data_IF_663460714843
#
_entry.id   IF_663460714843
#
_cell.length_a   1.000
_cell.length_b   1.000
_cell.length_c   1.000
_cell.angle_alpha   90.00
_cell.angle_beta   90.00
_cell.angle_gamma   90.00
#
_symmetry.space_group_name_H-M   'P 1'
#
loop_
_entity.id
_entity.type
_entity.pdbx_description
1 polymer ?
#
# COMPACT_ATOMS: atom_id res chain seq x y z
N UNK A 1 -15.52 -29.98 8.63
CA UNK A 1 -14.84 -29.13 8.27
C UNK A 1 -15.57 -28.41 7.03
N UNK A 2 -15.48 -27.12 7.04
CA UNK A 2 -16.14 -26.04 6.07
C UNK A 2 -14.95 -25.09 6.06
N UNK A 3 -14.97 -23.68 5.42
CA UNK A 3 -13.87 -23.03 5.49
C UNK A 3 -13.66 -22.32 6.72
N UNK A 4 -14.96 -22.11 7.79
CA UNK A 4 -14.83 -21.39 8.91
C UNK A 4 -14.48 -22.12 9.94
N UNK A 5 -14.82 -23.66 9.61
CA UNK A 5 -14.47 -24.98 10.86
C UNK A 5 -12.82 -24.81 10.47
N UNK A 6 -12.33 -24.55 9.43
CA UNK A 6 -10.96 -24.84 8.83
C UNK A 6 -9.81 -23.29 9.09
N UNK A 7 -10.96 -22.36 9.29
CA UNK A 7 -10.35 -20.75 9.72
C UNK A 7 -10.02 -21.21 11.37
N UNK A 8 -11.16 -22.13 12.19
CA UNK A 8 -10.86 -21.77 13.17
C UNK A 8 -10.15 -22.79 14.00
N UNK A 9 -10.00 -23.87 13.03
CA UNK A 9 -8.98 -25.00 13.73
C UNK A 9 -7.63 -24.64 13.30
N UNK A 10 -7.29 -23.36 12.99
CA UNK A 10 -5.91 -22.75 12.53
C UNK A 10 -5.69 -21.82 13.76
N UNK A 11 -6.90 -21.76 14.50
CA UNK A 11 -6.36 -20.67 15.72
C UNK A 11 -5.80 -21.22 16.73
N UNK A 12 -4.12 -20.77 16.85
CA UNK A 12 -3.27 -21.66 17.79
C UNK A 12 -2.35 -22.73 17.62
N UNK A 13 -2.64 -23.04 15.87
CA UNK A 13 -2.19 -24.18 14.97
C UNK A 13 -0.45 -23.70 15.21
N UNK A 14 0.92 -24.22 14.53
CA UNK A 14 1.99 -24.02 14.63
C UNK A 14 2.27 -24.45 12.97
N UNK A 15 1.23 -23.82 12.14
CA UNK A 15 1.58 -23.65 10.53
C UNK A 15 2.63 -22.60 10.31
N UNK A 16 3.68 -23.07 10.06
CA UNK A 16 4.69 -22.62 10.04
C UNK A 16 4.99 -21.77 8.52
N UNK A 17 4.13 -21.64 7.51
CA UNK A 17 4.19 -21.34 6.07
C UNK A 17 2.96 -19.90 5.89
N UNK A 18 2.64 -19.60 7.50
CA UNK A 18 1.89 -17.98 7.30
C UNK A 18 2.72 -16.87 6.73
N UNK A 19 1.82 -15.42 6.21
CA UNK A 19 2.45 -14.46 5.64
C UNK A 19 3.09 -13.77 6.47
N UNK A 20 3.45 -12.71 6.53
CA UNK A 20 3.60 -11.54 7.48
C UNK A 20 2.71 -10.96 8.20
N UNK A 21 1.65 -10.84 7.78
CA UNK A 21 0.50 -10.67 8.82
C UNK A 21 0.11 -11.89 9.94
N UNK A 22 0.86 -13.19 9.75
CA UNK A 22 0.26 -14.57 10.34
C UNK A 22 -0.70 -15.30 9.71
N UNK A 23 -1.23 -14.98 8.82
CA UNK A 23 -2.19 -15.49 7.74
C UNK A 23 -2.08 -16.74 6.67
N UNK A 24 -2.57 -18.07 6.72
CA UNK A 24 -2.55 -18.99 5.80
C UNK A 24 -3.20 -18.59 4.78
N UNK A 25 -2.38 -18.20 3.95
CA UNK A 25 -2.99 -17.70 2.37
C UNK A 25 -3.27 -19.22 1.45
N UNK A 26 -4.34 -19.42 0.87
CA UNK A 26 -4.66 -20.86 -0.04
C UNK A 26 -5.07 -20.08 -1.39
N UNK A 27 -4.15 -19.86 -2.72
CA UNK A 27 -4.28 -19.26 -3.80
C UNK A 27 -4.84 -20.49 -4.57
N UNK A 28 -4.79 -20.16 -6.14
CA UNK A 28 -5.76 -21.06 -6.59
C UNK A 28 -4.43 -22.32 -6.94
N UNK A 29 -3.23 -22.15 -7.53
CA UNK A 29 -2.16 -23.26 -7.15
C UNK A 29 -1.53 -23.59 -6.30
N UNK A 30 -1.73 -22.90 -4.99
CA UNK A 30 -1.27 -23.50 -3.96
C UNK A 30 -1.25 -25.01 -3.52
N UNK A 31 -0.07 -25.84 -2.91
CA UNK A 31 0.14 -27.27 -2.49
C UNK A 31 -0.77 -27.12 -1.29
N UNK A 32 -1.54 -27.80 -0.82
CA UNK A 32 -1.98 -28.03 0.44
C UNK A 32 -0.78 -28.85 1.51
N UNK A 33 -0.83 -29.74 0.86
CA UNK A 33 0.34 -30.89 1.25
C UNK A 33 1.68 -30.20 1.20
N UNK A 34 2.13 -29.49 0.79
CA UNK A 34 3.30 -28.83 1.35
C UNK A 34 3.61 -27.82 2.48
N UNK A 35 2.12 -27.62 2.54
CA UNK A 35 2.05 -26.82 3.63
C UNK A 35 1.93 -27.20 5.19
N UNK A 36 3.73 -26.74 5.72
CA UNK A 36 4.01 -27.61 7.12
C UNK A 36 3.29 -26.57 8.13
N UNK A 37 2.82 -27.87 8.91
CA UNK A 37 1.87 -27.82 10.25
C UNK A 37 0.15 -28.38 10.10
N UNK A 38 -0.27 -28.59 8.55
CA UNK A 38 -1.37 -28.78 8.25
C UNK A 38 -1.45 -30.41 8.74
N UNK A 39 -2.60 -30.36 10.07
CA UNK A 39 -2.87 -32.06 9.86
C UNK A 39 -3.50 -32.50 8.35
N UNK A 40 -3.58 -34.12 8.32
CA UNK A 40 -4.25 -34.81 7.29
C UNK A 40 -5.51 -34.07 6.57
N UNK A 41 -6.33 -34.01 8.04
CA UNK A 41 -8.08 -33.59 7.77
C UNK A 41 -8.11 -32.19 7.43
N UNK A 42 -7.26 -31.43 7.88
CA UNK A 42 -6.72 -29.77 7.18
C UNK A 42 -6.60 -29.85 5.65
N UNK A 43 -5.45 -30.65 5.30
CA UNK A 43 -5.16 -30.50 4.60
C UNK A 43 -6.18 -31.46 2.83
N UNK A 44 -6.59 -32.25 3.27
CA UNK A 44 -7.97 -32.60 2.95
C UNK A 44 -9.16 -31.55 2.18
N UNK A 45 -9.41 -31.19 3.62
CA UNK A 45 -10.79 -29.95 3.16
C UNK A 45 -10.02 -29.05 2.67
N UNK A 46 -8.95 -28.29 2.94
CA UNK A 46 -8.20 -27.07 2.08
C UNK A 46 -8.07 -27.04 0.70
N UNK A 47 -8.00 -28.07 0.30
CA UNK A 47 -7.74 -29.17 -1.12
C UNK A 47 -9.08 -29.00 -1.65
N UNK A 48 -10.28 -29.63 -1.00
CA UNK A 48 -11.63 -29.90 -1.58
C UNK A 48 -11.78 -28.56 -1.41
N UNK A 49 -11.78 -27.39 -0.54
CA UNK A 49 -12.15 -25.95 -0.98
C UNK A 49 -11.30 -25.44 -2.58
N UNK A 50 -9.58 -25.27 -2.41
CA UNK A 50 -9.34 -24.92 -3.58
C UNK A 50 -9.80 -25.34 -4.84
N UNK A 51 -10.01 -26.35 -4.85
CA UNK A 51 -11.00 -28.05 -5.94
C UNK A 51 -12.48 -27.29 -6.44
N UNK A 52 -13.16 -26.75 -5.27
CA UNK A 52 -14.33 -26.44 -5.36
C UNK A 52 -14.24 -24.60 -5.99
N UNK A 53 -13.57 -24.18 -6.06
CA UNK A 53 -13.75 -22.60 -5.77
C UNK A 53 -12.99 -22.94 -7.18
N UNK A 54 -12.08 -23.70 -7.35
CA UNK A 54 -10.97 -23.55 -9.27
C UNK A 54 -11.81 -24.04 -10.21
N UNK A 55 -13.40 -24.89 -9.76
CA UNK A 55 -14.62 -24.78 -10.74
C UNK A 55 -15.58 -24.05 -11.44
N UNK A 56 -15.07 -23.24 -9.86
CA UNK A 56 -16.31 -21.85 -10.22
C UNK A 56 -15.68 -20.45 -10.86
N UNK A 57 -14.24 -20.57 -10.54
CA UNK A 57 -13.84 -19.18 -11.05
C UNK A 57 -12.49 -19.74 -12.42
N UNK A 58 -13.04 -18.70 -13.01
CA UNK A 58 -12.35 -18.64 -14.33
C UNK A 58 -10.96 -18.50 -14.65
N UNK A 59 -10.29 -19.32 -15.45
CA UNK A 59 -8.28 -19.09 -15.56
C UNK A 59 -8.19 -18.10 -15.69
N UNK A 60 -8.57 -16.95 -15.77
CA UNK A 60 -7.98 -16.12 -16.07
C UNK A 60 -8.48 -14.73 -15.04
N UNK A 61 -8.85 -15.27 -13.89
CA UNK A 61 -9.01 -14.72 -12.57
C UNK A 61 -8.63 -15.33 -11.70
N UNK A 62 -7.43 -14.62 -10.41
CA UNK A 62 -6.93 -15.31 -9.69
C UNK A 62 -7.33 -15.24 -8.53
N UNK A 63 -7.76 -16.49 -7.27
CA UNK A 63 -8.21 -16.32 -5.83
C UNK A 63 -7.19 -16.22 -4.95
N UNK A 64 -7.90 -15.86 -3.34
CA UNK A 64 -6.97 -15.88 -2.21
C UNK A 64 -7.87 -16.01 -1.35
N UNK A 65 -7.79 -17.24 -0.60
CA UNK A 65 -8.28 -17.37 0.67
C UNK A 65 -7.22 -17.16 1.99
N UNK A 66 -7.37 -16.16 2.74
CA UNK A 66 -6.80 -16.01 3.82
C UNK A 66 -7.48 -16.50 4.85
N UNK A 67 -6.72 -17.35 5.77
CA UNK A 67 -7.46 -17.81 7.06
C UNK A 67 -6.32 -17.34 8.15
N UNK A 68 -6.83 -17.02 8.97
CA UNK A 68 -6.24 -15.86 10.35
C UNK A 68 -6.98 -16.49 11.31
N UNK A 69 -7.50 -17.47 11.65
CA UNK A 69 -7.95 -18.08 12.50
C UNK A 69 -9.26 -17.40 13.68
N UNK A 70 -9.51 -15.82 13.11
CA UNK A 70 -10.54 -15.32 13.84
C UNK A 70 -11.75 -14.95 12.16
N UNK A 71 -11.58 -14.36 10.80
CA UNK A 71 -12.65 -14.13 9.98
C UNK A 71 -12.22 -14.79 8.58
N UNK A 72 -12.12 -15.87 7.46
CA UNK A 72 -11.69 -16.05 6.52
C UNK A 72 -12.20 -14.90 5.18
N UNK A 73 -11.06 -14.31 4.55
CA UNK A 73 -11.05 -13.43 3.59
C UNK A 73 -11.66 -14.04 2.16
N UNK A 74 -12.10 -13.90 1.17
CA UNK A 74 -12.00 -14.28 0.22
C UNK A 74 -11.77 -13.12 -0.71
N UNK A 75 -10.68 -12.93 -1.60
CA UNK A 75 -10.26 -12.40 -2.85
C UNK A 75 -10.35 -12.59 -4.10
N UNK A 76 -10.47 -12.21 -4.92
CA UNK A 76 -10.66 -12.05 -6.27
C UNK A 76 -9.32 -11.15 -6.94
N UNK A 77 -8.83 -11.67 -7.72
CA UNK A 77 -8.01 -10.48 -8.59
C UNK A 77 -7.54 -11.28 -10.35
N UNK A 78 -7.88 -9.98 -11.17
CA UNK A 78 -7.88 -10.25 -12.25
C UNK A 78 -6.46 -9.76 -12.77
N UNK A 79 -5.65 -10.64 -13.65
CA UNK A 79 -4.47 -10.03 -14.09
C UNK A 79 -4.77 -10.18 -15.34
N UNK A 80 -4.86 -8.60 -16.10
CA UNK A 80 -5.16 -7.86 -17.21
C UNK A 80 -3.30 -8.19 -18.28
N UNK A 81 -2.47 -8.87 -18.07
CA UNK A 81 -0.79 -8.80 -18.22
C UNK A 81 -0.43 -7.44 -18.01
N UNK A 82 -0.89 -5.90 -17.32
CA UNK A 82 -0.45 -4.65 -17.73
C UNK A 82 -0.48 -4.89 -15.67
N UNK A 83 0.40 -5.34 -15.04
CA UNK A 83 0.82 -4.86 -13.41
C UNK A 83 -0.64 -4.56 -12.98
N UNK A 84 -1.30 -4.33 -12.86
CA UNK A 84 -2.39 -4.48 -11.78
C UNK A 84 -3.24 -5.40 -11.66
N UNK A 85 -2.76 -5.93 -10.16
CA UNK A 85 -3.78 -7.18 -9.30
C UNK A 85 -5.00 -6.12 -8.53
N UNK A 86 -6.18 -5.77 -8.84
CA UNK A 86 -7.00 -5.33 -8.10
C UNK A 86 -7.87 -6.30 -7.40
N UNK A 87 -8.06 -6.63 -5.84
CA UNK A 87 -8.26 -7.24 -5.23
C UNK A 87 -9.43 -7.01 -5.10
N UNK A 88 -10.80 -7.41 -5.41
CA UNK A 88 -12.17 -7.87 -5.04
C UNK A 88 -12.61 -8.79 -4.20
N UNK A 89 -12.61 -8.10 -2.56
CA UNK A 89 -13.12 -8.97 -1.62
C UNK A 89 -14.63 -9.22 -1.66
N UNK A 90 -15.11 -10.90 -1.78
CA UNK A 90 -15.99 -11.18 -1.75
C UNK A 90 -16.79 -11.45 -0.07
N UNK A 91 -17.87 -10.74 0.31
CA UNK A 91 -18.36 -10.86 1.80
C UNK A 91 -18.61 -12.14 1.52
N UNK A 92 -18.58 -13.29 3.18
CA UNK A 92 -19.60 -14.18 2.55
C UNK A 92 -19.97 -15.04 4.08
N UNK A 93 -21.28 -15.28 4.45
CA UNK A 93 -21.12 -15.96 5.78
C UNK A 93 -21.09 -17.98 5.88
N UNK A 94 -21.43 -18.38 4.43
CA UNK A 94 -21.23 -19.66 4.55
C UNK A 94 -20.68 -19.77 3.26
N UNK A 95 -20.14 -21.39 3.16
CA UNK A 95 -19.34 -21.85 2.16
C UNK A 95 -20.11 -21.65 1.02
N UNK A 96 -21.64 -22.22 1.05
CA UNK A 96 -22.42 -22.12 -0.13
C UNK A 96 -22.73 -20.83 -0.31
N UNK A 97 -22.98 -19.85 0.27
CA UNK A 97 -22.93 -18.60 -0.25
C UNK A 97 -21.94 -17.87 -1.19
N UNK A 98 -20.81 -18.08 -0.86
CA UNK A 98 -19.57 -18.02 -1.18
C UNK A 98 -19.85 -18.98 -2.94
N UNK A 99 -19.66 -19.92 -2.57
CA UNK A 99 -19.93 -21.26 -4.32
C UNK A 99 -21.11 -20.75 -5.08
N UNK A 100 -22.48 -19.96 -4.54
CA UNK A 100 -23.32 -19.79 -5.12
C UNK A 100 -23.35 -18.26 -5.49
N UNK A 101 -22.47 -17.49 -4.79
CA UNK A 101 -21.92 -15.54 -5.28
C UNK A 101 -21.61 -15.93 -6.31
N UNK A 102 -20.22 -16.86 -6.57
CA UNK A 102 -18.94 -17.63 -7.62
C UNK A 102 -19.83 -18.07 -9.04
N UNK A 103 -20.75 -18.93 -8.61
CA UNK A 103 -21.80 -19.17 -9.85
C UNK A 103 -22.51 -18.35 -10.11
N UNK A 104 -23.61 -17.57 -9.44
CA UNK A 104 -24.53 -16.12 -10.00
C UNK A 104 -23.07 -15.07 -10.36
N UNK A 105 -21.67 -14.97 -10.51
CA UNK A 105 -21.03 -14.73 -10.98
C UNK A 105 -21.29 -13.21 -12.20
N UNK A 106 -21.42 -12.86 -12.67
CA UNK A 106 -21.33 -12.25 -14.01
C UNK A 106 -19.62 -11.72 -13.95
N UNK A 107 -18.95 -13.05 -14.83
CA UNK A 107 -17.62 -12.80 -14.89
C UNK A 107 -17.24 -11.46 -16.04
N UNK A 108 -17.99 -11.59 -17.34
CA UNK A 108 -17.85 -10.17 -18.11
C UNK A 108 -17.97 -9.12 -17.70
N UNK A 109 -18.75 -8.61 -16.49
CA UNK A 109 -18.92 -7.37 -15.95
C UNK A 109 -18.06 -7.39 -14.76
N UNK A 110 -17.46 -8.51 -14.35
CA UNK A 110 -16.40 -8.40 -13.56
C UNK A 110 -14.97 -7.64 -13.92
N UNK A 111 -14.82 -8.71 -15.29
CA UNK A 111 -13.45 -7.90 -16.01
C UNK A 111 -13.60 -6.60 -16.56
N UNK A 112 -15.08 -5.96 -17.17
CA UNK A 112 -14.71 -4.73 -17.26
C UNK A 112 -14.97 -3.76 -15.95
N UNK A 113 -15.33 -4.08 -15.10
CA UNK A 113 -15.20 -3.18 -13.60
C UNK A 113 -13.79 -3.21 -12.99
N UNK A 114 -12.80 -4.24 -13.68
CA UNK A 114 -11.42 -3.74 -13.00
C UNK A 114 -10.62 -3.79 -14.42
N UNK A 115 -11.06 -3.72 -15.89
CA UNK A 115 -10.49 -3.01 -16.92
C UNK A 115 -10.99 -1.63 -17.32
N UNK A 116 -11.89 -1.01 -15.92
CA UNK A 116 -13.12 -0.30 -15.88
C UNK A 116 -11.90 0.97 -15.05
N UNK A 117 -11.30 -0.09 -13.94
CA UNK A 117 -10.25 0.12 -12.35
C UNK A 117 -9.23 1.17 -13.59
N UNK A 118 -8.70 0.38 -14.21
CA UNK A 118 -7.26 0.73 -15.05
C UNK A 118 -7.33 2.58 -15.77
N UNK A 119 -8.30 1.99 -16.68
CA UNK A 119 -9.58 3.40 -17.23
C UNK A 119 -9.09 4.61 -16.34
N UNK A 120 -9.69 4.31 -15.14
CA UNK A 120 -10.25 5.65 -14.56
C UNK A 120 -8.78 6.07 -13.37
N UNK A 121 -7.80 4.98 -13.73
CA UNK A 121 -6.33 5.79 -13.15
C UNK A 121 -5.55 6.26 -14.03
N UNK A 122 -5.51 5.76 -15.36
CA UNK A 122 -5.11 6.95 -16.54
C UNK A 122 -6.01 8.38 -17.22
N UNK A 123 -6.98 7.99 -16.81
CA UNK A 123 -8.14 9.22 -16.67
C UNK A 123 -7.34 10.19 -15.64
N UNK A 124 -7.83 10.13 -14.09
CA UNK A 124 -6.84 10.80 -12.97
C UNK A 124 -5.38 11.17 -13.25
N UNK A 125 -4.36 9.93 -14.08
CA UNK A 125 -3.73 10.59 -14.07
C UNK A 125 -3.51 11.80 -15.36
N UNK A 126 -4.32 12.04 -16.47
CA UNK A 126 -4.10 12.77 -17.34
C UNK A 126 -4.67 13.95 -16.64
N UNK A 127 -5.72 13.88 -15.75
CA UNK A 127 -6.18 15.46 -14.92
C UNK A 127 -5.32 15.70 -13.98
N UNK A 128 -4.57 14.87 -13.72
CA UNK A 128 -3.31 15.16 -12.41
C UNK A 128 -1.90 15.79 -13.07
N UNK A 129 -1.73 15.54 -14.56
CA UNK A 129 -1.22 16.26 -15.98
C UNK A 129 -1.62 17.85 -15.91
N UNK A 130 -2.71 18.10 -15.30
CA UNK A 130 -3.51 19.42 -15.79
C UNK A 130 -3.78 20.37 -14.77
N UNK A 131 -3.77 19.66 -13.53
CA UNK A 131 -3.57 20.38 -11.96
C UNK A 131 -2.03 21.15 -11.68
N UNK A 132 -2.47 22.31 -11.14
CA UNK A 132 -0.50 22.71 -10.67
C UNK A 132 -0.25 21.78 -9.75
N UNK A 133 1.04 21.63 -9.35
CA UNK A 133 1.48 21.17 -8.18
C UNK A 133 1.83 21.99 -6.94
N UNK A 134 1.21 21.46 -5.94
CA UNK A 134 0.57 22.33 -4.55
C UNK A 134 1.68 21.88 -3.67
N UNK A 135 2.78 21.24 -3.89
CA UNK A 135 3.62 21.39 -2.92
C UNK A 135 4.41 22.77 -2.50
N UNK A 136 4.44 22.71 -1.42
CA UNK A 136 4.34 23.99 -0.62
C UNK A 136 5.89 24.07 -0.65
N UNK A 137 6.35 25.83 -0.99
CA UNK A 137 7.97 26.08 -0.96
C UNK A 137 8.29 25.89 0.33
N UNK A 138 10.00 25.28 0.50
CA UNK A 138 10.81 25.02 1.92
C UNK A 138 10.78 27.05 2.01
N UNK A 139 10.74 27.95 1.17
CA UNK A 139 10.15 28.87 2.26
C UNK A 139 9.58 29.17 2.91
N UNK A 140 8.15 29.25 2.08
CA UNK A 140 6.99 29.09 3.32
C UNK A 140 7.03 28.18 4.46
N UNK A 141 7.20 27.22 4.12
CA UNK A 141 7.23 26.10 5.27
C UNK A 141 8.25 26.47 6.48
N UNK A 142 9.29 26.95 5.95
CA UNK A 142 10.78 28.05 6.75
C UNK A 142 9.88 28.71 7.81
N UNK A 143 8.85 29.40 7.11
CA UNK A 143 8.50 30.49 8.15
C UNK A 143 7.58 30.30 8.76
N UNK A 144 6.66 29.20 8.55
CA UNK A 144 5.60 28.63 9.54
C UNK A 144 6.44 28.05 10.55
N UNK A 145 7.58 26.90 10.49
CA UNK A 145 7.82 26.45 11.23
C UNK A 145 9.28 26.75 11.94
N UNK A 146 9.17 28.21 11.92
CA UNK A 146 10.75 28.93 12.65
C UNK A 146 11.50 28.65 14.31
N UNK A 147 10.65 28.48 15.02
CA UNK A 147 11.10 27.97 16.36
C UNK A 147 11.39 26.54 16.22
N UNK A 148 10.73 25.62 15.28
CA UNK A 148 11.23 24.22 14.96
C UNK A 148 12.25 24.14 14.72
N UNK A 149 12.44 24.61 13.38
CA UNK A 149 13.87 24.75 12.98
C UNK A 149 15.16 25.00 13.79
N UNK A 150 14.97 25.81 14.73
CA UNK A 150 16.04 26.06 15.15
C UNK A 150 16.59 25.03 16.36
N UNK A 151 15.62 24.12 17.18
CA UNK A 151 15.37 23.11 17.89
C UNK A 151 16.43 21.97 16.87
N UNK A 152 15.75 21.77 15.89
CA UNK A 152 16.19 20.63 14.77
C UNK A 152 17.82 21.30 14.39
N UNK A 153 17.83 22.57 14.22
CA UNK A 153 19.46 22.48 14.10
C UNK A 153 20.44 22.32 15.01
N UNK A 154 19.69 22.76 15.84
CA UNK A 154 20.34 22.89 17.76
C UNK A 154 21.05 21.44 17.67
N UNK A 155 19.89 20.35 17.22
CA UNK A 155 19.89 18.79 17.41
C UNK A 155 21.16 18.08 16.56
N UNK A 156 20.84 18.39 15.73
CA UNK A 156 21.67 18.33 14.12
C UNK A 156 23.05 18.67 14.28
N UNK A 157 23.25 19.91 14.33
CA UNK A 157 24.98 20.02 15.31
C UNK A 157 25.66 19.00 16.22
N UNK A 158 24.47 18.62 17.07
CA UNK A 158 25.26 18.13 18.09
C UNK A 158 25.05 16.51 17.40
N UNK A 159 24.33 16.14 17.45
CA UNK A 159 24.59 14.22 16.39
C UNK A 159 25.30 14.47 14.77
N UNK A 160 25.64 15.12 14.34
CA UNK A 160 26.22 15.30 13.06
C UNK A 160 26.20 14.21 12.56
N UNK A 161 24.77 13.39 12.30
CA UNK A 161 24.46 12.19 11.55
C UNK A 161 25.13 12.63 9.91
N UNK A 162 25.01 11.78 9.12
CA UNK A 162 25.45 12.53 7.41
C UNK A 162 24.04 13.16 6.98
N UNK A 163 22.68 12.34 7.57
CA UNK A 163 21.66 13.25 7.16
C UNK A 163 20.59 13.53 8.18
N UNK A 164 20.35 15.11 8.23
CA UNK A 164 19.05 14.77 9.29
C UNK A 164 18.05 15.47 8.50
N UNK A 165 17.04 15.51 8.56
CA UNK A 165 15.78 16.27 8.04
C UNK A 165 14.93 16.24 8.72
N UNK A 166 14.07 17.37 8.75
CA UNK A 166 12.69 17.99 9.20
C UNK A 166 11.81 17.65 8.26
N UNK A 167 10.55 17.32 8.13
CA UNK A 167 9.23 17.32 7.64
C UNK A 167 8.32 17.76 8.37
N UNK A 168 7.22 18.15 7.50
CA UNK A 168 6.10 18.23 8.41
C UNK A 168 4.70 17.82 7.78
N UNK A 169 3.59 17.20 8.39
CA UNK A 169 2.58 16.25 7.57
C UNK A 169 1.56 17.60 7.98
N UNK A 170 0.80 17.49 6.99
CA UNK A 170 -0.28 18.63 6.99
C UNK A 170 -1.69 17.98 7.48
N UNK A 171 -2.04 17.94 9.26
CA UNK A 171 -3.43 17.13 9.42
C UNK A 171 -3.99 18.78 9.69
N UNK A 172 -5.48 17.91 9.89
CA UNK A 172 -6.75 19.16 10.16
C UNK A 172 -6.33 19.42 11.88
N UNK A 173 -5.98 18.40 12.58
CA UNK A 173 -5.66 18.57 13.90
C UNK A 173 -4.13 19.91 14.22
N UNK A 174 -3.94 19.85 13.28
CA UNK A 174 -2.45 21.09 12.85
C UNK A 174 -1.35 20.53 12.46
N UNK A 175 -0.06 20.83 12.25
CA UNK A 175 0.99 19.96 11.94
C UNK A 175 1.91 19.27 12.78
N UNK A 176 1.79 18.22 12.36
CA UNK A 176 2.77 16.89 12.77
C UNK A 176 4.07 17.38 12.08
N UNK A 177 5.33 17.55 13.41
CA UNK A 177 6.87 17.23 12.33
C UNK A 177 7.42 16.53 13.29
N UNK A 178 8.34 15.31 11.82
CA UNK A 178 8.92 14.34 12.57
C UNK A 178 10.38 14.89 12.17
N UNK A 179 11.37 14.45 13.20
CA UNK A 179 12.88 14.40 12.77
C UNK A 179 13.26 13.17 12.45
N UNK A 180 13.41 12.78 11.10
CA UNK A 180 14.09 11.74 10.15
C UNK A 180 15.81 11.83 10.92
N UNK A 181 15.97 10.88 11.91
CA UNK A 181 17.31 10.33 11.73
C UNK A 181 17.37 9.43 10.46
N UNK A 182 18.47 10.31 9.76
CA UNK A 182 18.03 9.93 8.17
C UNK A 182 19.19 9.15 7.75
N UNK A 183 19.40 8.57 6.45
CA UNK A 183 19.91 7.42 6.35
C UNK A 183 21.66 7.68 6.04
N UNK A 184 22.32 6.86 5.62
CA UNK A 184 23.80 6.04 5.88
C UNK A 184 24.00 7.28 4.57
N UNK A 185 23.55 7.18 3.90
CA UNK A 185 23.72 8.26 2.21
C UNK A 185 22.72 8.60 2.04
N UNK A 186 23.42 9.25 0.49
CA UNK A 186 22.56 10.04 -0.46
C UNK A 186 21.35 9.54 -0.77
N UNK A 187 21.44 8.13 -1.42
CA UNK A 187 20.50 7.20 -2.28
C UNK A 187 19.18 6.81 -1.20
N UNK A 188 19.70 5.49 0.00
CA UNK A 188 18.48 6.09 1.08
C UNK A 188 17.70 7.20 1.38
N UNK A 189 18.29 8.04 1.52
CA UNK A 189 17.74 9.41 1.49
C UNK A 189 16.53 10.06 0.85
N UNK A 190 17.39 9.51 -0.65
CA UNK A 190 15.88 10.28 -1.66
C UNK A 190 15.01 9.23 -1.65
N UNK A 191 15.30 8.10 -1.54
CA UNK A 191 14.14 6.98 -1.34
C UNK A 191 13.21 7.24 -0.07
N UNK A 192 13.71 7.62 0.97
CA UNK A 192 12.75 7.36 2.35
C UNK A 192 12.39 9.13 2.08
N UNK A 193 13.05 10.37 1.88
CA UNK A 193 11.89 11.31 1.55
C UNK A 193 11.31 10.95 0.21
N UNK A 194 11.22 10.35 -0.69
CA UNK A 194 10.00 10.46 -1.92
C UNK A 194 9.33 9.24 -1.48
N UNK A 195 9.28 8.07 -0.41
CA UNK A 195 8.32 7.79 0.12
C UNK A 195 7.35 8.21 1.37
N UNK A 196 7.89 8.90 2.10
CA UNK A 196 7.41 9.75 3.04
C UNK A 196 6.56 11.37 2.27
N UNK A 197 7.28 11.86 0.94
CA UNK A 197 6.70 12.34 -0.02
C UNK A 197 5.21 12.20 -0.60
N UNK A 198 4.97 10.86 -0.82
CA UNK A 198 3.92 10.26 -1.71
C UNK A 198 2.90 10.42 -0.72
N UNK A 199 3.24 10.09 0.95
CA UNK A 199 2.11 10.63 1.89
C UNK A 199 1.74 11.57 2.70
N UNK A 200 1.95 12.59 1.60
CA UNK A 200 2.04 13.89 1.67
C UNK A 200 2.85 14.91 2.73
N UNK A 201 4.05 13.46 3.18
CA UNK A 201 5.08 14.78 4.53
C UNK A 201 5.55 15.99 3.55
N UNK A 202 6.14 16.82 4.27
CA UNK A 202 6.61 18.19 3.45
C UNK A 202 8.15 18.43 3.67
N UNK A 203 8.78 18.40 3.13
CA UNK A 203 10.19 18.55 3.67
C UNK A 203 10.52 20.24 3.99
N UNK A 204 11.08 19.91 5.02
CA UNK A 204 11.17 21.59 5.36
C UNK A 204 12.56 21.69 6.07
N UNK A 205 13.52 21.27 6.36
CA UNK A 205 15.12 21.58 6.05
C UNK A 205 15.70 20.24 6.43
N UNK A 206 17.28 20.12 5.52
CA UNK A 206 17.95 19.13 5.89
C UNK A 206 19.00 19.95 6.30
N UNK A 207 19.77 18.97 7.13
CA UNK A 207 21.52 19.18 7.55
C UNK A 207 22.05 17.89 7.31
N UNK A 208 23.11 18.16 6.87
CA UNK A 208 24.06 17.32 6.55
C UNK A 208 25.40 17.65 7.14
N UNK A 209 25.99 16.58 7.94
CA UNK A 209 27.57 16.50 8.81
C UNK A 209 26.94 17.63 9.93
N UNK A 210 25.36 17.71 10.61
CA UNK A 210 25.25 18.97 11.15
C UNK A 210 25.27 20.76 10.49
N UNK A 211 25.36 20.27 9.47
CA UNK A 211 25.58 21.69 8.61
C UNK A 211 23.96 21.94 8.11
N UNK A 212 23.26 23.27 7.92
CA UNK A 212 22.27 23.13 7.29
C UNK A 212 22.47 23.78 5.72
N UNK A 213 21.95 22.52 5.01
CA UNK A 213 21.99 23.35 3.54
C UNK A 213 20.75 24.54 3.24
N UNK A 214 21.21 25.28 1.77
CA UNK A 214 20.49 26.75 1.99
C UNK A 214 19.50 25.93 1.15
N UNK A 215 18.21 27.05 0.99
CA UNK A 215 16.74 26.35 0.77
C UNK A 215 16.63 25.93 -0.39
N UNK A 216 17.99 26.91 -1.62
CA UNK A 216 17.51 25.98 -2.79
C UNK A 216 18.25 25.00 -3.40
N UNK A 217 19.12 24.17 -2.26
CA UNK A 217 19.67 22.89 -2.30
C UNK A 217 18.19 21.75 -1.68
N UNK A 218 17.76 22.29 -0.49
CA UNK A 218 16.41 21.61 -0.25
C UNK A 218 15.39 21.13 -1.67
N UNK A 219 15.21 22.59 -2.12
CA UNK A 219 14.15 22.81 -3.41
C UNK A 219 14.91 21.55 -3.99
N UNK A 220 15.95 21.38 -4.75
CA UNK A 220 16.52 20.48 -5.52
C UNK A 220 16.48 18.95 -5.30
N UNK A 221 16.81 18.98 -4.03
CA UNK A 221 17.01 17.42 -3.15
C UNK A 221 15.50 17.07 -3.12
N UNK A 222 14.53 18.28 -3.37
CA UNK A 222 12.71 17.87 -3.33
C UNK A 222 12.29 17.34 -5.28
N UNK A 223 13.04 18.00 -5.82
CA UNK A 223 12.87 17.60 -7.17
C UNK A 223 13.07 16.16 -7.46
N UNK A 224 14.72 15.98 -6.98
CA UNK A 224 15.12 14.67 -6.73
C UNK A 224 14.73 13.50 -6.95
N UNK A 225 13.86 13.56 -5.57
CA UNK A 225 13.13 12.41 -4.60
C UNK A 225 11.94 12.52 -5.37
N UNK A 226 11.38 13.75 -6.31
CA UNK A 226 9.92 13.04 -7.20
C UNK A 226 10.61 12.59 -8.61
N UNK A 227 11.37 12.25 -8.46
CA UNK A 227 12.28 11.91 -10.21
C UNK A 227 11.79 10.36 -10.10
N UNK A 228 12.20 9.82 -8.52
CA UNK A 228 12.34 8.62 -8.40
C UNK A 228 10.78 7.98 -8.30
N UNK A 229 10.07 8.22 -8.48
CA UNK A 229 8.63 8.10 -8.56
C UNK A 229 7.74 7.76 -9.68
N UNK A 230 7.43 6.78 -9.88
CA UNK A 230 6.34 6.28 -11.18
C UNK A 230 5.23 7.13 -10.77
N UNK A 231 5.00 7.25 -12.06
CA UNK A 231 3.27 8.52 -12.56
C UNK A 231 2.73 8.70 -11.81
N UNK A 232 2.00 7.55 -10.98
CA UNK A 232 0.64 7.96 -9.99
C UNK A 232 1.02 8.62 -8.56
N UNK A 233 2.19 7.72 -8.27
CA UNK A 233 3.04 8.57 -6.87
C UNK A 233 3.87 9.98 -6.94
N UNK A 234 4.22 10.05 -8.46
CA UNK A 234 4.64 11.65 -7.98
C UNK A 234 3.90 12.35 -8.30
N UNK A 235 2.15 11.94 -8.96
CA UNK A 235 1.24 13.34 -8.84
C UNK A 235 0.54 13.11 -7.42
N UNK A 236 0.42 12.08 -6.53
CA UNK A 236 0.20 12.23 -5.13
C UNK A 236 1.06 12.86 -4.16
N UNK A 237 2.51 12.86 -4.67
CA UNK A 237 3.41 13.35 -4.02
C UNK A 237 2.93 15.19 -4.11
N UNK A 238 2.64 15.70 -5.83
CA UNK A 238 2.33 16.78 -6.00
C UNK A 238 1.70 17.48 -5.24
N UNK A 239 0.44 16.68 -4.67
CA UNK A 239 -0.96 17.17 -4.52
C UNK A 239 -1.95 17.21 -5.89
N UNK A 240 -1.28 16.47 -6.80
CA UNK A 240 -2.36 17.03 -7.76
C UNK A 240 -2.72 15.50 -8.67
N UNK A 241 -3.15 14.32 -7.60
CA UNK A 241 -3.70 13.42 -7.75
C UNK A 241 -5.73 13.75 -6.94
N UNK A 242 -6.67 13.70 -8.34
CA UNK A 242 -7.81 13.76 -8.21
C UNK A 242 -8.40 12.79 -7.39
N UNK A 243 -8.44 12.63 -5.75
CA UNK A 243 -8.65 12.24 -4.59
C UNK A 243 -10.27 12.39 -4.80
N UNK A 244 -10.60 13.39 -5.51
CA UNK A 244 -11.97 13.69 -5.56
C UNK A 244 -12.88 12.52 -6.89
N UNK A 245 -12.64 11.93 -7.48
CA UNK A 245 -12.93 11.21 -8.47
C UNK A 245 -12.99 9.61 -7.96
N UNK A 246 -12.17 9.42 -6.90
CA UNK A 246 -12.28 7.96 -6.27
C UNK A 246 -13.53 7.83 -5.89
N UNK A 247 -14.09 6.42 -6.46
CA UNK A 247 -15.31 5.72 -5.10
C UNK A 247 -14.42 5.84 -4.44
N UNK A 248 -15.87 5.79 -3.30
CA UNK A 248 -15.53 5.63 -1.58
C UNK A 248 -14.92 4.18 -1.45
N UNK A 249 -15.43 3.27 -1.95
CA UNK A 249 -14.56 1.78 -2.70
C UNK A 249 -13.54 1.69 -2.72
N UNK A 250 -12.40 2.80 -3.02
CA UNK A 250 -11.27 2.44 -3.07
C UNK A 250 -10.77 3.75 -2.51
N UNK A 251 -10.99 4.19 -1.76
CA UNK A 251 -10.60 5.61 -0.77
C UNK A 251 -8.77 4.97 0.21
N UNK A 252 -9.17 3.33 0.76
CA UNK A 252 -8.18 2.59 1.57
C UNK A 252 -7.16 1.92 0.62
N UNK A 253 -6.48 2.62 -0.68
CA UNK A 253 -5.27 1.99 -1.02
C UNK A 253 -4.18 2.63 -1.00
#
# INVERSE_FOLDING_TARGET
MNIFELNSSLAGSLVLDRDEFGQLVLERYSNPEGISGLSVEQTVVARRILDRIGELVPDDVDFSLRLDGVEPVFSLSYDDGNAGVFPGSIPFETDEELYQRLLERDWDDFRSSMLGGTNLFDEMLEIAKKRPSRIPSTKTLRRFCKEQIKDFRAQARREKLPYHFMMIFEEDDGPDFTFCEGPKNREEFLVDLSERMQQRWFLVAVCIDGRAIATKDVERIKLEALELLPPISRAQAEGRWPYDLMPDSLEGF
#
